data_IF_641376864012
#
_entry.id   IF_641376864012
#
_cell.length_a   1.000
_cell.length_b   1.000
_cell.length_c   1.000
_cell.angle_alpha   90.00
_cell.angle_beta   90.00
_cell.angle_gamma   90.00
#
_symmetry.space_group_name_H-M   'P 1'
#
loop_
_entity.id
_entity.type
_entity.pdbx_description
1 polymer ?
#
# COMPACT_ATOMS: atom_id res chain seq x y z
N UNK A 1 -20.91 -22.90 -0.32
CA UNK A 1 -19.86 -22.38 0.76
C UNK A 1 -18.33 -21.58 0.18
N UNK A 2 -18.20 -20.53 0.95
CA UNK A 2 -17.24 -19.82 -0.19
C UNK A 2 -16.08 -20.38 0.88
N UNK A 3 -14.91 -20.84 0.15
CA UNK A 3 -13.78 -21.41 0.96
C UNK A 3 -13.10 -20.34 1.08
N UNK A 4 -13.01 -19.53 2.29
CA UNK A 4 -12.00 -18.89 3.40
C UNK A 4 -11.20 -19.72 3.18
N UNK A 5 -9.95 -19.80 2.38
CA UNK A 5 -8.75 -19.74 2.79
C UNK A 5 -8.57 -18.88 3.30
N UNK A 6 -8.24 -18.85 4.50
CA UNK A 6 -7.57 -17.50 5.89
C UNK A 6 -6.40 -17.77 4.89
N UNK A 7 -6.08 -16.43 4.51
CA UNK A 7 -4.87 -15.99 4.22
C UNK A 7 -3.35 -16.98 5.10
N UNK A 8 -2.37 -17.56 5.33
CA UNK A 8 -1.92 -18.09 6.26
C UNK A 8 -1.29 -16.91 7.07
N UNK A 9 -1.16 -17.22 8.42
CA UNK A 9 -0.40 -16.78 9.44
C UNK A 9 1.08 -15.81 8.90
N UNK A 10 1.89 -16.31 8.20
CA UNK A 10 3.26 -16.45 7.45
C UNK A 10 2.69 -14.89 6.55
N UNK A 11 1.74 -15.11 5.75
CA UNK A 11 1.24 -13.94 5.08
C UNK A 11 0.97 -12.61 5.46
N UNK A 12 -0.01 -12.55 6.54
CA UNK A 12 0.07 -11.82 7.58
C UNK A 12 1.18 -10.95 8.03
N UNK A 13 2.14 -12.00 8.48
CA UNK A 13 3.52 -11.79 9.05
C UNK A 13 4.66 -10.61 8.08
N UNK A 14 4.68 -11.97 6.86
CA UNK A 14 4.92 -10.80 5.75
C UNK A 14 4.90 -9.71 5.06
N UNK A 15 3.70 -9.13 5.60
CA UNK A 15 2.78 -7.99 5.17
C UNK A 15 2.74 -7.10 6.16
N UNK A 16 3.25 -7.61 7.75
CA UNK A 16 3.35 -6.32 8.49
C UNK A 16 4.37 -5.97 9.32
N UNK A 17 5.79 -6.23 7.91
CA UNK A 17 6.94 -6.03 8.43
C UNK A 17 7.06 -4.84 8.89
N UNK A 18 6.31 -3.38 8.07
CA UNK A 18 6.09 -2.08 8.30
C UNK A 18 6.15 -1.64 9.81
N UNK A 19 5.66 -3.02 10.69
CA UNK A 19 5.55 -2.20 12.52
C UNK A 19 7.09 -2.19 13.11
N UNK A 20 8.03 -2.99 12.62
CA UNK A 20 9.22 -2.70 12.83
C UNK A 20 9.93 -1.51 12.47
N UNK A 21 9.43 -0.47 11.26
CA UNK A 21 10.28 0.73 11.32
C UNK A 21 9.38 1.56 12.13
N UNK A 22 8.15 1.16 12.63
CA UNK A 22 7.71 2.00 13.99
C UNK A 22 8.52 2.31 15.63
N UNK A 23 8.88 1.10 15.77
CA UNK A 23 9.63 0.63 16.64
C UNK A 23 11.21 1.57 16.36
N UNK A 24 11.67 1.82 15.37
CA UNK A 24 12.54 2.63 15.62
C UNK A 24 12.60 4.48 16.09
N UNK A 25 11.14 4.67 16.24
CA UNK A 25 10.73 5.71 16.28
C UNK A 25 11.13 7.23 15.48
N UNK A 26 12.10 7.02 14.98
CA UNK A 26 12.84 8.27 13.86
C UNK A 26 11.69 7.99 12.58
N UNK A 27 11.82 6.54 12.29
CA UNK A 27 11.42 6.33 10.83
C UNK A 27 9.30 5.83 10.68
N UNK A 28 8.80 5.92 11.94
CA UNK A 28 7.20 6.54 12.06
C UNK A 28 6.67 6.78 10.77
N UNK A 29 6.96 7.82 10.39
CA UNK A 29 6.98 8.79 8.81
C UNK A 29 6.48 8.18 8.31
N UNK A 30 7.67 7.67 7.83
CA UNK A 30 8.31 6.39 6.71
C UNK A 30 7.18 5.40 6.61
N UNK A 31 7.04 4.39 7.83
CA UNK A 31 6.10 3.29 7.95
C UNK A 31 4.46 4.02 7.64
N UNK A 32 3.93 4.78 7.79
CA UNK A 32 2.84 5.55 7.72
C UNK A 32 2.41 5.43 5.81
N UNK A 33 3.53 6.50 6.02
CA UNK A 33 3.45 6.44 4.26
C UNK A 33 3.60 5.65 3.31
N UNK A 34 4.45 4.06 4.12
CA UNK A 34 4.78 3.52 2.66
C UNK A 34 3.18 2.70 2.81
N UNK A 35 2.83 2.58 4.35
CA UNK A 35 1.19 1.76 4.00
C UNK A 35 0.17 2.80 3.49
N UNK A 36 0.05 3.88 3.05
CA UNK A 36 -0.85 4.60 3.17
C UNK A 36 -0.70 4.72 1.28
N UNK A 37 0.59 4.82 1.16
CA UNK A 37 0.66 4.48 -0.39
C UNK A 37 0.64 3.18 -1.09
N UNK A 38 0.65 2.29 -0.06
CA UNK A 38 0.37 0.71 -0.50
C UNK A 38 -1.02 0.72 -0.76
N UNK A 39 -1.86 0.93 0.27
CA UNK A 39 -3.58 0.80 -0.20
C UNK A 39 -4.40 2.46 -0.52
N UNK A 40 -3.51 2.91 -1.31
CA UNK A 40 -3.76 4.46 -1.61
C UNK A 40 -4.86 5.14 -0.85
N UNK A 41 -5.05 4.80 0.70
CA UNK A 41 -5.22 5.56 1.40
C UNK A 41 -4.52 6.77 2.32
N UNK A 42 -5.27 8.15 1.50
CA UNK A 42 -4.81 9.30 1.79
C UNK A 42 -4.79 9.75 3.15
N UNK A 43 -5.53 9.14 3.83
CA UNK A 43 -5.50 9.45 5.58
C UNK A 43 -4.27 8.67 6.61
N UNK A 44 -3.72 7.66 5.77
CA UNK A 44 -2.61 7.22 5.87
C UNK A 44 -1.32 7.79 6.16
N UNK A 45 -1.78 7.98 4.48
CA UNK A 45 -0.37 8.97 3.58
C UNK A 45 -0.54 10.66 5.24
N UNK A 46 -1.68 10.97 5.34
CA UNK A 46 -2.03 11.73 5.98
C UNK A 46 -1.04 11.71 7.72
N UNK A 47 -0.86 10.83 8.06
CA UNK A 47 -1.37 10.62 9.49
C UNK A 47 0.94 10.33 9.39
N UNK A 48 1.16 9.84 7.81
CA UNK A 48 2.77 9.85 7.66
C UNK A 48 3.36 11.15 7.97
N UNK A 49 2.89 12.31 7.40
CA UNK A 49 3.01 13.67 7.63
C UNK A 49 3.00 14.13 9.11
N UNK A 50 2.13 13.90 9.50
CA UNK A 50 2.05 14.27 11.71
C UNK A 50 3.13 13.28 11.52
N UNK A 51 2.84 12.35 11.82
CA UNK A 51 4.25 11.62 12.57
C UNK A 51 5.61 11.92 12.12
N UNK A 52 5.77 12.06 11.05
CA UNK A 52 7.07 12.98 10.76
C UNK A 52 7.07 14.08 11.33
N UNK A 53 6.29 15.04 11.76
CA UNK A 53 6.44 16.29 12.25
C UNK A 53 7.25 16.49 13.87
N UNK A 54 7.66 15.06 14.88
CA UNK A 54 8.59 14.98 15.79
C UNK A 54 9.63 15.28 14.97
N UNK A 55 10.28 14.29 14.25
CA UNK A 55 11.56 13.94 14.23
C UNK A 55 11.65 15.55 12.85
N UNK A 56 11.25 15.96 12.34
CA UNK A 56 11.67 17.51 11.74
C UNK A 56 11.74 18.61 12.82
N UNK A 57 11.02 18.50 14.06
CA UNK A 57 10.96 19.61 14.92
C UNK A 57 12.25 19.21 15.63
N UNK A 58 12.94 17.85 16.11
CA UNK A 58 14.22 17.44 16.87
C UNK A 58 15.38 18.33 15.26
N UNK A 59 15.37 17.91 14.35
CA UNK A 59 16.15 18.48 13.31
C UNK A 59 16.15 19.64 13.80
N UNK A 60 15.12 20.60 13.36
CA UNK A 60 14.76 22.46 13.75
C UNK A 60 15.83 22.76 15.11
N UNK A 61 15.18 22.24 16.18
CA UNK A 61 16.00 22.48 17.44
C UNK A 61 17.78 22.26 17.62
N UNK A 62 17.99 21.18 16.99
CA UNK A 62 19.19 21.50 16.83
C UNK A 62 20.02 22.51 16.23
N UNK A 63 19.28 22.53 14.97
CA UNK A 63 20.24 23.55 14.18
C UNK A 63 20.03 24.85 14.53
N UNK A 64 18.79 25.31 15.86
CA UNK A 64 18.68 26.51 16.38
C UNK A 64 19.26 26.64 17.84
N UNK A 65 19.65 25.98 18.62
CA UNK A 65 19.78 25.50 19.24
C UNK A 65 20.71 24.09 19.83
N UNK A 66 21.79 23.60 19.52
CA UNK A 66 22.86 22.68 19.55
C UNK A 66 23.04 22.05 21.09
N UNK A 67 23.17 23.48 21.99
CA UNK A 67 23.11 23.04 23.30
C UNK A 67 21.96 22.36 23.65
N UNK A 68 21.99 21.85 25.08
CA UNK A 68 20.82 21.01 25.80
C UNK A 68 20.18 22.09 26.33
N UNK A 69 19.49 22.86 25.52
CA UNK A 69 18.65 23.37 26.05
C UNK A 69 16.51 23.34 26.47
N UNK A 70 15.93 24.19 26.24
CA UNK A 70 14.53 24.09 27.05
C UNK A 70 13.46 23.42 25.49
N UNK A 71 14.47 23.73 24.21
CA UNK A 71 13.76 23.64 22.80
C UNK A 71 14.35 21.82 22.53
N UNK A 72 15.78 21.73 22.95
CA UNK A 72 16.39 20.49 23.07
C UNK A 72 15.32 19.41 23.84
N UNK A 73 14.78 19.73 24.97
CA UNK A 73 14.50 18.70 25.85
C UNK A 73 13.07 19.01 25.69
N UNK A 74 11.82 19.54 24.82
CA UNK A 74 10.97 19.53 24.09
C UNK A 74 11.06 18.76 22.50
N UNK A 75 11.60 18.60 22.27
CA UNK A 75 11.96 18.45 20.79
C UNK A 75 12.19 16.57 21.14
N UNK A 76 12.89 16.15 21.91
CA UNK A 76 13.66 14.88 22.21
C UNK A 76 11.86 14.30 23.47
N UNK A 77 11.47 14.92 24.80
CA UNK A 77 10.32 14.70 24.64
C UNK A 77 9.01 14.07 24.02
N UNK A 78 8.66 15.22 22.89
CA UNK A 78 8.34 14.80 21.67
C UNK A 78 7.94 13.48 21.08
N UNK A 79 9.38 13.62 20.60
CA UNK A 79 9.95 12.37 20.22
C UNK A 79 9.11 11.00 20.67
N UNK A 80 9.78 11.14 21.90
CA UNK A 80 9.24 9.94 23.46
C UNK A 80 8.20 9.57 22.79
N UNK A 81 7.24 10.40 23.18
CA UNK A 81 5.42 10.42 23.21
C UNK A 81 4.77 10.54 21.74
N UNK A 82 5.47 11.06 20.88
CA UNK A 82 5.23 11.33 18.91
C UNK A 82 5.36 9.42 18.87
N UNK A 83 6.35 8.61 19.39
CA UNK A 83 6.79 7.53 19.02
C UNK A 83 6.14 6.16 19.85
N UNK A 84 5.77 6.53 21.44
CA UNK A 84 4.77 5.78 21.90
C UNK A 84 3.34 5.77 21.31
N UNK A 85 2.77 7.00 20.83
CA UNK A 85 1.48 6.95 20.13
C UNK A 85 1.39 6.85 18.66
N UNK A 86 2.39 6.86 17.67
CA UNK A 86 2.17 5.86 16.90
C UNK A 86 2.78 4.53 16.95
N UNK A 87 3.20 3.82 17.91
CA UNK A 87 3.19 2.42 18.27
C UNK A 87 2.01 1.80 18.55
N UNK A 88 1.32 2.34 18.99
CA UNK A 88 -0.27 1.96 20.01
C UNK A 88 -1.12 2.32 18.12
N UNK A 89 -0.99 3.33 17.59
CA UNK A 89 -1.66 3.60 16.12
C UNK A 89 -1.53 2.69 15.01
N UNK A 90 -0.43 1.93 15.08
CA UNK A 90 0.02 1.31 14.11
C UNK A 90 -0.25 -0.01 14.38
N UNK A 91 -0.82 -0.49 15.37
CA UNK A 91 -1.37 -1.53 16.03
C UNK A 91 -3.05 -2.00 15.83
N UNK A 92 -3.49 -0.41 15.95
CA UNK A 92 -4.88 -0.11 15.56
C UNK A 92 -5.00 -0.70 13.79
N UNK A 93 -4.08 0.14 13.16
CA UNK A 93 -4.15 0.28 11.78
C UNK A 93 -3.49 -0.94 10.92
N UNK A 94 -2.81 -2.03 11.56
CA UNK A 94 -2.40 -3.14 10.90
C UNK A 94 -3.76 -3.85 10.71
N UNK A 95 -4.72 -3.89 11.62
CA UNK A 95 -5.82 -4.75 11.68
C UNK A 95 -6.19 -4.47 10.40
N UNK A 96 -6.94 -2.82 10.10
CA UNK A 96 -7.71 -2.21 9.11
C UNK A 96 -6.97 -2.81 7.61
N UNK A 97 -5.57 -2.42 7.84
CA UNK A 97 -4.45 -2.42 6.91
C UNK A 97 -4.40 -4.16 5.82
N UNK A 98 -4.67 -4.84 6.76
CA UNK A 98 -4.85 -6.52 6.05
C UNK A 98 -5.75 -6.38 5.13
N UNK A 99 -7.28 -5.90 6.26
CA UNK A 99 -8.40 -5.98 5.22
C UNK A 99 -8.63 -5.37 3.83
N UNK A 100 -8.24 -4.17 4.07
CA UNK A 100 -8.02 -3.16 2.74
C UNK A 100 -7.04 -3.79 1.82
N UNK A 101 -5.75 -4.63 2.34
CA UNK A 101 -4.83 -5.14 1.18
C UNK A 101 -5.29 -6.51 0.82
N UNK A 102 -6.02 -7.25 1.20
CA UNK A 102 -6.86 -8.35 1.32
C UNK A 102 -8.28 -8.39 -0.05
N UNK A 103 -8.63 -6.65 -0.29
CA UNK A 103 -9.66 -6.17 -0.48
C UNK A 103 -9.15 -5.91 -2.03
N UNK A 104 -8.08 -5.34 -2.08
CA UNK A 104 -7.56 -4.97 -2.91
C UNK A 104 -6.89 -6.54 -3.94
N UNK A 105 -6.43 -7.45 -3.16
CA UNK A 105 -5.66 -8.60 -4.21
C UNK A 105 -7.41 -9.18 -4.87
N UNK A 106 -8.42 -9.29 -3.91
CA UNK A 106 -9.56 -9.73 -4.63
C UNK A 106 -9.76 -9.31 -5.44
N UNK A 107 -9.99 -7.70 -5.41
CA UNK A 107 -10.29 -6.88 -6.75
C UNK A 107 -9.85 -6.78 -7.98
N UNK A 108 -8.32 -7.46 -7.90
CA UNK A 108 -7.19 -7.59 -8.75
C UNK A 108 -7.10 -8.58 -9.32
N UNK A 109 -7.56 -9.53 -8.77
CA UNK A 109 -7.91 -11.15 -9.28
C UNK A 109 -8.40 -11.37 -9.90
N UNK A 110 -9.62 -10.98 -9.70
CA UNK A 110 -11.35 -11.05 -10.10
C UNK A 110 -11.33 -10.23 -11.48
N UNK A 111 -10.84 -9.20 -11.34
CA UNK A 111 -10.42 -8.15 -12.43
C UNK A 111 -9.08 -9.30 -13.80
N UNK A 112 -8.29 -9.66 -12.92
CA UNK A 112 -7.45 -10.61 -13.90
C UNK A 112 -8.14 -12.18 -14.80
N UNK A 113 -8.86 -12.73 -14.21
CA UNK A 113 -9.55 -13.85 -14.07
C UNK A 113 -11.02 -12.85 -15.32
N UNK A 114 -11.72 -12.05 -15.08
CA UNK A 114 -12.42 -11.23 -16.33
C UNK A 114 -11.47 -11.13 -17.68
N UNK A 115 -10.10 -10.59 -17.59
CA UNK A 115 -9.41 -10.44 -19.07
C UNK A 115 -9.29 -11.83 -18.94
N UNK A 116 -8.35 -12.40 -18.68
CA UNK A 116 -8.38 -14.10 -18.73
C UNK A 116 -9.12 -14.56 -19.52
N UNK A 117 -10.55 -14.62 -19.27
CA UNK A 117 -11.53 -15.19 -20.01
C UNK A 117 -12.01 -14.32 -21.19
N UNK A 118 -12.16 -13.26 -21.23
CA UNK A 118 -12.08 -12.77 -22.87
C UNK A 118 -11.35 -13.03 -23.62
N UNK A 119 -9.98 -13.27 -23.79
CA UNK A 119 -9.04 -13.69 -24.51
C UNK A 119 -9.15 -15.03 -24.08
N UNK A 120 -9.68 -15.63 -23.93
CA UNK A 120 -10.04 -17.69 -24.31
C UNK A 120 -8.90 -17.93 -23.41
N UNK A 121 -8.18 -17.58 -21.99
CA UNK A 121 -6.62 -18.17 -21.74
C UNK A 121 -7.02 -19.05 -21.02
N UNK A 122 -8.31 -19.35 -19.93
CA UNK A 122 -8.76 -20.62 -19.38
C UNK A 122 -9.03 -21.28 -19.94
N UNK A 123 -7.74 -22.24 -20.61
CA UNK A 123 -7.91 -23.53 -21.01
C UNK A 123 -7.22 -24.43 -20.89
N UNK A 124 -6.45 -25.05 -19.87
CA UNK A 124 -6.02 -26.18 -19.17
C UNK A 124 -7.40 -27.29 -19.23
N UNK A 125 -8.15 -28.21 -19.83
CA UNK A 125 -7.50 -29.12 -20.34
C UNK A 125 -8.58 -29.02 -22.21
N UNK A 126 -8.32 -28.85 -22.71
CA UNK A 126 -8.98 -29.51 -24.49
C UNK A 126 -8.82 -29.02 -25.93
N UNK A 127 -8.20 -29.61 -26.85
CA UNK A 127 -8.38 -29.43 -28.40
C UNK A 127 -7.22 -28.06 -28.69
N UNK A 128 -5.74 -28.37 -28.59
CA UNK A 128 -4.78 -28.28 -29.31
C UNK A 128 -5.76 -28.49 -30.92
N UNK A 129 -6.43 -28.62 -30.84
CA UNK A 129 -6.45 -28.21 -33.13
C UNK A 129 -7.60 -27.27 -33.12
N UNK A 130 -7.84 -25.89 -33.43
CA UNK A 130 -8.43 -25.05 -34.00
C UNK A 130 -6.97 -23.88 -34.84
N UNK A 131 -7.97 -23.77 -36.01
CA UNK A 131 -7.01 -23.06 -36.81
C UNK A 131 -6.72 -21.62 -36.58
N UNK A 132 -5.87 -20.64 -37.37
CA UNK A 132 -5.31 -18.98 -37.17
C UNK A 132 -6.59 -18.56 -37.53
N UNK A 133 -6.74 -17.13 -36.64
CA UNK A 133 -7.65 -16.46 -36.78
C UNK A 133 -7.65 -15.87 -38.12
N UNK A 134 -9.29 -15.92 -38.70
CA UNK A 134 -9.20 -14.79 -40.44
C UNK A 134 -9.15 -13.38 -39.84
N UNK A 135 -8.31 -12.98 -40.28
CA UNK A 135 -7.86 -11.20 -39.81
C UNK A 135 -9.65 -11.07 -40.54
N UNK A 136 -10.22 -10.38 -40.09
CA UNK A 136 -11.72 -8.99 -40.44
C UNK A 136 -11.23 -8.70 -41.41
N UNK A 137 -11.71 -8.32 -42.53
CA UNK A 137 -11.74 -7.93 -43.52
C UNK A 137 -11.60 -6.31 -43.56
N UNK A 138 -11.14 -5.61 -43.81
CA UNK A 138 -10.51 -4.17 -43.91
C UNK A 138 -12.11 -3.26 -44.86
N UNK A 139 -12.90 -2.85 -43.97
CA UNK A 139 -13.91 -1.93 -44.58
C UNK A 139 -13.65 -1.34 -45.68
N UNK A 140 -14.65 -0.98 -46.77
CA UNK A 140 -14.39 -0.52 -47.70
C UNK A 140 -14.06 1.17 -47.79
N UNK A 141 -13.51 1.30 -49.29
CA UNK A 141 -13.21 2.89 -49.48
C UNK A 141 -14.05 3.59 -49.56
N UNK A 142 -13.78 4.80 -48.24
CA UNK A 142 -14.03 6.01 -47.86
C UNK A 142 -14.69 6.65 -49.09
N UNK A 143 -15.86 6.88 -49.61
CA UNK A 143 -16.05 7.66 -50.78
C UNK A 143 -16.14 9.42 -50.20
N UNK A 144 -15.25 10.12 -50.67
CA UNK A 144 -15.14 11.46 -50.38
C UNK A 144 -15.88 12.57 -51.30
N UNK A 145 -17.27 12.18 -50.43
CA UNK A 145 -18.70 13.65 -50.92
C UNK A 145 -17.73 15.18 -50.90
N UNK A 146 -17.64 15.76 -51.81
CA UNK A 146 -17.21 17.07 -52.27
C UNK A 146 -17.73 18.02 -51.41
#
# INVERSE_FOLDING_TARGET
MMNKSSKSLLWKLAQSWWILLTFSFLFNGIAFFYIGSKVKNRRWTMFGAIYSFPFIFMIIAVIIDPEVGLIATIAVSSLYVGGLSSMVHAFIIRKEFLIRLEGQQYLKEDHLRQIASEYGLNSNEDHFKRPKPTTVPSRGPLIRQS
#
